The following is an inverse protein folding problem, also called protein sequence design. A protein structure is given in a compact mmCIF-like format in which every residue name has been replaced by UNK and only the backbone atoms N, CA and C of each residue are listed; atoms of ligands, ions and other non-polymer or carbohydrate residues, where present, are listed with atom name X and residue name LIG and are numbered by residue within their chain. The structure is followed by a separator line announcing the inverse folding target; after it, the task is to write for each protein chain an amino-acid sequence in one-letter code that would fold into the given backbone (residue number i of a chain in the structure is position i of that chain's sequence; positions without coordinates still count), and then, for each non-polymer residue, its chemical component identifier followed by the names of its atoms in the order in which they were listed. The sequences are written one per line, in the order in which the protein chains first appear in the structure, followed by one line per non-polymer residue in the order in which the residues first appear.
data_IF_496784329086
#
_entry.id   IF_496784329086
#
_cell.length_a   1.000
_cell.length_b   1.000
_cell.length_c   1.000
_cell.angle_alpha   90.00
_cell.angle_beta   90.00
_cell.angle_gamma   90.00
#
_symmetry.space_group_name_H-M   'P 1'
#
loop_
_entity.id
_entity.type
_entity.pdbx_description
1 polymer ?
#
# COMPACT_ATOMS: atom_id res chain seq x y z
N UNK A 1 3.72 8.11 42.66
CA UNK A 1 3.66 6.79 41.52
C UNK A 1 2.36 7.50 40.51
N UNK A 2 1.29 8.23 40.64
CA UNK A 2 0.75 8.71 39.74
C UNK A 2 1.28 9.26 38.65
N UNK A 3 2.75 10.26 38.54
CA UNK A 3 2.98 10.39 37.59
C UNK A 3 3.81 9.62 37.04
N UNK A 4 4.10 8.96 37.42
CA UNK A 4 5.25 7.33 36.31
C UNK A 4 4.20 7.20 35.47
N UNK A 5 2.98 6.32 36.23
CA UNK A 5 2.08 6.08 34.99
C UNK A 5 1.88 6.87 33.62
N UNK A 6 1.43 7.87 33.98
CA UNK A 6 1.16 8.79 33.21
C UNK A 6 2.29 9.19 32.20
N UNK A 7 3.62 9.49 32.17
CA UNK A 7 4.41 9.13 31.23
C UNK A 7 4.65 8.17 31.18
N UNK A 8 4.56 7.13 31.54
CA UNK A 8 4.86 6.35 30.72
C UNK A 8 3.79 5.73 29.55
N UNK A 9 2.34 6.26 29.86
CA UNK A 9 1.42 5.84 28.80
C UNK A 9 2.03 7.17 27.62
N UNK A 10 2.08 8.37 27.53
CA UNK A 10 2.96 9.07 26.83
C UNK A 10 3.90 8.47 25.90
N UNK A 11 5.00 7.75 26.54
CA UNK A 11 5.62 6.51 25.83
C UNK A 11 5.43 5.92 25.20
N UNK A 12 4.50 5.00 25.67
CA UNK A 12 3.93 3.47 25.03
C UNK A 12 2.75 4.44 23.53
N UNK A 13 2.06 5.72 23.51
CA UNK A 13 1.72 6.06 23.22
C UNK A 13 2.23 6.94 21.82
N UNK A 14 3.26 7.39 22.20
CA UNK A 14 4.78 7.75 21.60
C UNK A 14 5.26 6.72 20.20
N UNK A 15 4.96 5.76 21.18
CA UNK A 15 5.89 4.45 20.47
C UNK A 15 4.63 3.95 19.36
N UNK A 16 3.74 3.40 19.75
CA UNK A 16 2.57 3.07 18.97
C UNK A 16 2.69 4.24 17.83
N UNK A 17 2.27 5.66 18.03
CA UNK A 17 2.63 6.38 16.64
C UNK A 17 3.89 6.56 16.09
N UNK A 18 4.85 5.94 16.12
CA UNK A 18 6.11 5.68 15.55
C UNK A 18 6.23 4.12 14.53
N UNK A 19 5.52 3.21 15.23
CA UNK A 19 5.53 2.41 14.88
C UNK A 19 3.98 1.90 13.53
N UNK A 20 2.88 2.79 13.79
CA UNK A 20 2.42 3.15 13.01
C UNK A 20 2.86 4.18 11.14
N UNK A 21 3.44 4.92 12.06
CA UNK A 21 4.13 5.86 10.81
C UNK A 21 5.16 5.06 10.08
N UNK A 22 5.79 3.96 10.43
CA UNK A 22 6.19 3.02 9.67
C UNK A 22 5.44 1.85 8.93
N UNK A 23 4.43 1.06 9.34
CA UNK A 23 3.34 0.68 8.92
C UNK A 23 2.62 1.66 7.72
N UNK A 24 2.54 3.14 7.91
CA UNK A 24 2.28 3.89 6.86
C UNK A 24 3.31 4.03 5.47
N UNK A 25 4.09 4.22 5.77
CA UNK A 25 5.19 4.23 4.73
C UNK A 25 5.43 3.05 4.48
N UNK A 26 5.56 1.92 4.76
CA UNK A 26 5.94 0.59 4.03
C UNK A 26 4.31 0.40 3.50
N UNK A 27 3.11 0.63 3.87
CA UNK A 27 1.79 0.80 3.05
C UNK A 27 1.81 1.08 1.98
N UNK A 28 2.57 2.60 1.56
CA UNK A 28 2.45 3.82 0.75
C UNK A 28 3.53 3.08 -0.21
N UNK A 29 4.57 2.51 -0.25
CA UNK A 29 5.47 2.10 -0.67
C UNK A 29 5.40 0.63 -1.68
N UNK A 30 4.17 0.31 -0.69
CA UNK A 30 4.06 -1.38 -1.49
C UNK A 30 2.57 -1.10 -2.64
N UNK A 31 1.83 -0.09 -2.39
CA UNK A 31 0.58 0.29 -3.28
C UNK A 31 1.59 1.06 -4.76
N UNK A 32 2.34 1.66 -3.99
CA UNK A 32 3.19 2.48 -5.28
C UNK A 32 3.61 1.20 -6.23
N UNK A 33 4.06 -0.20 -5.86
CA UNK A 33 4.75 -1.16 -6.31
C UNK A 33 4.58 -1.43 -7.79
N UNK A 34 3.41 -1.70 -7.92
CA UNK A 34 2.89 -2.19 -9.12
C UNK A 34 2.37 -0.96 -9.96
N UNK A 35 1.85 0.18 -9.61
CA UNK A 35 1.95 0.81 -10.50
C UNK A 35 3.21 1.54 -10.93
N UNK A 36 4.26 1.30 -10.40
CA UNK A 36 5.76 1.73 -10.77
C UNK A 36 6.65 0.63 -11.48
N UNK A 37 6.13 -0.68 -11.41
CA UNK A 37 6.12 -2.07 -12.44
C UNK A 37 5.73 -1.57 -13.66
N UNK A 38 4.33 -1.01 -13.47
CA UNK A 38 3.76 -1.01 -14.88
C UNK A 38 4.13 0.25 -15.71
N UNK A 39 4.67 1.20 -15.30
CA UNK A 39 5.54 2.30 -15.95
C UNK A 39 7.16 1.42 -16.45
N UNK A 40 7.40 0.94 -15.52
CA UNK A 40 8.71 0.45 -15.44
C UNK A 40 9.01 -0.48 -17.04
N UNK A 41 8.26 -1.43 -17.23
CA UNK A 41 7.71 -2.70 -18.09
C UNK A 41 6.67 -2.11 -19.42
N UNK A 42 6.71 -1.06 -19.25
CA UNK A 42 5.91 0.20 -20.42
C UNK A 42 7.17 0.66 -20.92
N UNK A 43 8.03 1.01 -20.08
CA UNK A 43 8.94 1.74 -21.17
C UNK A 43 10.04 0.78 -21.11
N UNK A 44 10.45 -0.30 -20.89
CA UNK A 44 11.56 -1.91 -21.37
C UNK A 44 10.95 -2.06 -22.26
N UNK A 45 9.72 -2.65 -22.41
CA UNK A 45 9.11 -3.61 -23.69
C UNK A 45 7.30 -3.09 -24.00
N UNK A 46 7.27 -2.12 -24.33
CA UNK A 46 6.46 -1.88 -24.86
C UNK A 46 5.25 -2.71 -25.58
N UNK A 47 5.87 -3.50 -26.46
CA UNK A 47 4.86 -4.67 -27.01
C UNK A 47 4.24 -5.24 -26.04
N UNK A 48 5.24 -6.07 -25.27
CA UNK A 48 4.90 -6.72 -23.79
C UNK A 48 3.25 -6.16 -23.25
N UNK A 49 3.22 -4.61 -22.77
CA UNK A 49 2.17 -3.93 -22.31
C UNK A 49 1.22 -3.88 -23.05
N UNK A 50 1.49 -4.17 -24.54
CA UNK A 50 0.18 -3.62 -25.43
C UNK A 50 -0.12 -5.00 -25.81
N UNK A 51 0.02 -6.13 -25.33
CA UNK A 51 -1.02 -7.38 -25.31
C UNK A 51 -1.69 -7.47 -24.25
N UNK A 52 -1.12 -6.73 -23.23
CA UNK A 52 -2.41 -6.48 -22.28
C UNK A 52 -3.85 -5.46 -22.82
N UNK A 53 -3.42 -4.76 -23.77
CA UNK A 53 -4.49 -4.26 -23.75
C UNK A 53 -5.23 -4.63 -25.55
N UNK A 54 -4.33 -5.53 -26.31
CA UNK A 54 -4.67 -5.88 -27.69
C UNK A 54 -5.68 -7.46 -27.08
N UNK A 55 -5.31 -8.50 -26.43
CA UNK A 55 -5.62 -9.20 -26.03
C UNK A 55 -6.81 -9.34 -25.25
N UNK A 56 -7.95 -10.16 -25.18
CA UNK A 56 -8.80 -10.47 -24.75
C UNK A 56 -8.67 -10.52 -23.10
N UNK A 57 -7.79 -11.67 -23.11
CA UNK A 57 -7.32 -12.09 -22.07
C UNK A 57 -6.44 -11.22 -21.10
N UNK A 58 -5.55 -10.52 -21.39
CA UNK A 58 -5.00 -9.57 -21.16
C UNK A 58 -6.12 -8.58 -20.40
N UNK A 59 -6.68 -7.72 -21.37
CA UNK A 59 -7.71 -6.75 -20.55
C UNK A 59 -8.75 -7.16 -19.16
N UNK A 60 -8.72 -8.90 -19.46
CA UNK A 60 -9.81 -9.53 -18.05
C UNK A 60 -8.20 -9.56 -16.61
N UNK A 61 -7.45 -9.54 -17.66
CA UNK A 61 -5.95 -9.60 -16.31
C UNK A 61 -5.90 -8.24 -15.52
N UNK A 62 -5.99 -7.04 -16.44
CA UNK A 62 -5.78 -4.97 -15.81
C UNK A 62 -6.78 -5.13 -15.23
N UNK A 63 -8.18 -5.61 -15.79
CA UNK A 63 -9.64 -5.47 -14.60
C UNK A 63 -9.51 -6.02 -13.51
N UNK A 64 -9.01 -7.63 -13.50
CA UNK A 64 -8.31 -8.50 -11.97
C UNK A 64 -7.73 -7.71 -11.13
N UNK A 65 -6.51 -7.15 -12.02
CA UNK A 65 -5.59 -6.76 -11.27
C UNK A 65 -5.59 -4.78 -10.44
N UNK A 66 -6.61 -4.43 -11.34
CA UNK A 66 -6.89 -2.87 -10.99
C UNK A 66 -7.91 -3.52 -9.75
N UNK A 67 -8.53 -3.86 -9.53
CA UNK A 67 -9.60 -4.33 -8.87
C UNK A 67 -9.48 -4.57 -7.07
N UNK A 68 -8.16 -5.98 -7.49
CA UNK A 68 -7.30 -6.24 -6.39
C UNK A 68 -6.22 -5.11 -5.87
N UNK A 69 -5.94 -4.12 -7.01
CA UNK A 69 -5.10 -3.28 -6.37
C UNK A 69 -6.07 -2.50 -5.28
N UNK A 70 -6.90 -2.01 -5.77
CA UNK A 70 -7.85 -1.34 -4.82
C UNK A 70 -8.30 -1.71 -3.74
N UNK A 71 -8.55 -3.04 -3.36
CA UNK A 71 -8.90 -3.88 -2.56
C UNK A 71 -7.71 -3.80 -1.20
N UNK A 72 -6.64 -4.18 -1.96
CA UNK A 72 -5.32 -3.93 -1.43
C UNK A 72 -5.14 -2.82 -0.66
N UNK A 73 -5.47 -1.80 -1.79
CA UNK A 73 -5.08 -0.17 -0.89
C UNK A 73 -6.24 0.07 0.39
N UNK A 74 -7.32 -0.66 -0.01
CA UNK A 74 -8.58 -0.69 0.88
C UNK A 74 -8.34 -0.83 2.53
N UNK A 75 -7.60 -2.05 2.41
CA UNK A 75 -7.14 -2.83 3.29
C UNK A 75 -6.06 -2.42 4.39
N UNK A 76 -4.89 -2.05 3.23
CA UNK A 76 -3.76 -1.50 3.72
C UNK A 76 -4.61 0.21 4.69
N UNK A 77 -5.01 0.55 3.85
CA UNK A 77 -5.45 1.83 4.51
C UNK A 77 -6.29 1.97 5.89
N UNK A 78 -7.37 0.41 6.01
CA UNK A 78 -7.98 0.06 7.02
C UNK A 78 -6.86 -0.71 8.24
N UNK A 79 -5.83 -0.74 7.86
CA UNK A 79 -4.91 -1.51 8.46
C UNK A 79 -4.13 0.19 9.28
N UNK A 80 -3.52 0.53 8.61
CA UNK A 80 -3.11 2.29 8.87
C UNK A 80 -4.02 3.13 9.84
N UNK A 81 -5.08 3.34 9.43
CA UNK A 81 -6.18 4.09 10.02
C UNK A 81 -6.75 3.17 10.69
N UNK A 82 -5.81 2.67 11.50
CA UNK A 82 -6.11 2.38 13.14
C UNK A 82 -5.98 3.47 14.38
N UNK A 83 -7.09 3.62 13.62
CA UNK A 83 -7.58 5.42 14.94
C UNK A 83 -7.49 4.77 16.37
N UNK A 84 -6.27 5.22 17.20
CA UNK A 84 -6.20 5.22 18.78
C UNK A 84 -7.40 5.75 18.92
#
# INVERSE_FOLDING_TARGET
KIGYIIRQRFKIMGQVQALTGEGRISGVVLMALPIALFFAVYYLNPDYVMLLFTDELGRKMIAGGIVLQVLGALWIKKIVNIKI
#
